data_IF_614253071678
#
_entry.id   IF_614253071678
#
_cell.length_a   1.000
_cell.length_b   1.000
_cell.length_c   1.000
_cell.angle_alpha   90.00
_cell.angle_beta   90.00
_cell.angle_gamma   90.00
#
_symmetry.space_group_name_H-M   'P 1'
#
loop_
_entity.id
_entity.type
_entity.pdbx_description
1 polymer ?
#
# COMPACT_ATOMS: atom_id res chain seq x y z
N UNK A 1 -6.00 12.99 1.16
CA UNK A 1 -6.45 13.91 0.10
C UNK A 1 -8.02 13.91 0.38
N UNK A 2 -8.80 15.01 0.40
CA UNK A 2 -10.14 14.57 0.52
C UNK A 2 -10.50 15.38 -0.38
N UNK A 3 -11.74 14.82 -1.12
CA UNK A 3 -12.67 15.48 -1.94
C UNK A 3 -14.24 15.55 -1.59
N UNK A 4 -14.37 17.13 -1.60
CA UNK A 4 -15.91 17.83 -1.31
C UNK A 4 -16.93 18.06 -2.57
N UNK A 5 -17.82 16.98 -2.79
CA UNK A 5 -18.62 17.14 -3.92
C UNK A 5 -19.11 18.87 -3.56
N UNK A 6 -18.77 19.73 -4.80
CA UNK A 6 -19.43 21.21 -4.89
C UNK A 6 -20.76 20.88 -5.70
N UNK A 7 -20.84 20.00 -6.76
CA UNK A 7 -21.98 19.97 -7.45
C UNK A 7 -21.23 18.96 -8.43
N UNK A 8 -22.81 18.37 -8.86
CA UNK A 8 -22.49 16.95 -9.91
C UNK A 8 -21.17 16.96 -10.88
N UNK A 9 -20.45 18.11 -11.29
CA UNK A 9 -19.37 18.66 -12.21
C UNK A 9 -18.36 18.93 -11.20
N UNK A 10 -17.86 19.38 -10.16
CA UNK A 10 -17.04 20.10 -9.29
C UNK A 10 -16.68 19.76 -8.00
N UNK A 11 -15.61 19.70 -7.52
CA UNK A 11 -15.32 19.23 -6.59
C UNK A 11 -14.23 20.45 -5.54
N UNK A 12 -14.47 20.57 -4.64
CA UNK A 12 -13.45 21.30 -3.62
C UNK A 12 -12.21 20.37 -3.03
N UNK A 13 -11.09 20.04 -3.48
CA UNK A 13 -9.94 19.26 -3.06
C UNK A 13 -9.16 19.72 -1.67
N UNK A 14 -9.10 18.75 -0.91
CA UNK A 14 -8.23 19.06 0.33
C UNK A 14 -6.91 18.05 0.59
N UNK A 15 -5.50 18.43 0.38
CA UNK A 15 -4.69 18.08 0.69
C UNK A 15 -3.85 18.40 1.37
N UNK A 16 -2.77 17.37 2.40
CA UNK A 16 -1.65 17.62 2.75
C UNK A 16 -1.00 16.54 2.17
N UNK A 17 0.53 16.89 2.04
CA UNK A 17 1.35 16.01 1.47
C UNK A 17 1.33 15.75 -0.21
N UNK A 18 1.67 14.30 -0.13
CA UNK A 18 2.06 14.29 -1.76
C UNK A 18 0.42 14.38 -2.63
N UNK A 19 0.18 14.54 -3.69
CA UNK A 19 -0.43 14.87 -4.21
C UNK A 19 -0.47 14.56 -5.67
N UNK A 20 -0.94 14.18 -7.06
CA UNK A 20 -0.76 13.90 -8.43
C UNK A 20 -0.55 15.48 -8.59
N UNK A 21 0.09 15.31 -10.00
CA UNK A 21 0.99 17.01 -10.71
C UNK A 21 -0.36 17.94 -11.05
N UNK A 22 -1.62 17.25 -11.54
CA UNK A 22 -2.84 17.63 -12.48
C UNK A 22 -3.41 18.80 -11.26
N UNK A 23 -3.12 18.03 -10.08
CA UNK A 23 -4.30 18.93 -8.54
C UNK A 23 -3.30 20.21 -7.90
N UNK A 24 -3.97 21.68 -8.88
CA UNK A 24 -2.88 22.57 -7.83
C UNK A 24 -3.71 23.31 -6.85
N UNK A 25 -2.83 24.23 -5.84
CA UNK A 25 -3.26 24.88 -4.91
C UNK A 25 -4.21 25.96 -5.12
N UNK A 26 -4.85 26.72 -4.51
CA UNK A 26 -5.48 27.61 -5.20
C UNK A 26 -5.72 27.79 -6.66
N UNK A 27 -6.48 26.85 -7.43
CA UNK A 27 -6.67 26.96 -8.74
C UNK A 27 -7.41 25.95 -9.10
N UNK A 28 -8.14 26.59 -10.35
CA UNK A 28 -9.55 25.50 -11.18
C UNK A 28 -8.67 24.81 -11.65
N UNK A 29 -8.45 23.22 -11.63
CA UNK A 29 -7.89 22.42 -12.31
C UNK A 29 -9.10 21.73 -13.10
N UNK A 30 -9.09 22.03 -14.58
CA UNK A 30 -10.21 21.17 -15.59
C UNK A 30 -9.09 19.06 -14.98
N UNK A 31 -10.00 18.24 -15.26
CA UNK A 31 -9.46 17.02 -14.98
C UNK A 31 -9.88 16.58 -16.31
N UNK A 32 -9.21 15.59 -17.22
CA UNK A 32 -9.74 14.80 -18.62
C UNK A 32 -9.98 13.23 -18.01
N UNK A 33 -10.78 12.62 -18.78
CA UNK A 33 -11.22 11.30 -18.62
C UNK A 33 -10.04 10.16 -17.50
N UNK A 34 -8.94 10.50 -18.04
CA UNK A 34 -7.62 9.88 -17.72
C UNK A 34 -7.72 10.11 -15.86
N UNK A 35 -7.19 11.48 -15.65
CA UNK A 35 -6.91 11.71 -14.33
C UNK A 35 -8.36 11.49 -13.56
N UNK A 36 -9.36 11.78 -14.22
CA UNK A 36 -10.98 10.77 -13.45
C UNK A 36 -10.56 9.87 -13.05
N UNK A 37 -10.01 8.95 -13.96
CA UNK A 37 -10.04 7.25 -13.67
C UNK A 37 -9.20 6.88 -13.12
N UNK A 38 -7.58 7.76 -12.61
CA UNK A 38 -6.57 7.51 -11.71
C UNK A 38 -7.02 8.01 -10.04
N UNK A 39 -8.19 8.92 -10.36
CA UNK A 39 -8.71 9.55 -8.83
C UNK A 39 -8.88 8.18 -8.75
N UNK A 40 -10.57 7.97 -9.40
CA UNK A 40 -11.36 6.76 -8.94
C UNK A 40 -11.23 5.74 -8.72
N UNK A 41 -9.51 5.23 -9.28
CA UNK A 41 -8.69 4.09 -8.66
C UNK A 41 -8.45 3.95 -7.68
N UNK A 42 -7.82 5.03 -7.01
CA UNK A 42 -7.33 5.00 -5.93
C UNK A 42 -8.69 5.12 -4.70
N UNK A 43 -9.08 5.58 -5.02
CA UNK A 43 -10.70 5.50 -3.99
C UNK A 43 -11.17 4.29 -3.99
N UNK A 44 -11.45 3.63 -4.67
CA UNK A 44 -12.08 2.61 -5.00
C UNK A 44 -11.37 1.39 -4.27
N UNK A 45 -9.74 1.50 -4.30
CA UNK A 45 -9.10 0.71 -4.00
C UNK A 45 -8.30 1.02 -2.45
N UNK A 46 -8.82 1.93 -2.27
CA UNK A 46 -9.14 2.28 -0.56
C UNK A 46 -10.31 2.29 -0.19
N UNK A 47 -11.51 1.86 -0.75
CA UNK A 47 -12.62 2.08 -0.23
C UNK A 47 -13.00 0.57 0.71
N UNK A 48 -13.79 0.27 1.57
CA UNK A 48 -13.86 -1.05 2.26
C UNK A 48 -14.82 -1.91 1.52
N UNK A 49 -16.03 -1.03 1.46
CA UNK A 49 -17.37 -1.62 0.83
C UNK A 49 -17.07 -1.12 -0.69
N UNK A 50 -16.83 -1.89 -2.17
CA UNK A 50 -16.58 -1.93 -3.60
C UNK A 50 -17.91 -1.30 -3.73
N UNK A 51 -18.50 -0.57 -4.13
CA UNK A 51 -19.42 0.21 -4.57
C UNK A 51 -19.23 0.09 -6.18
N UNK A 52 -19.42 -0.19 -6.59
CA UNK A 52 -19.56 -0.53 -8.53
C UNK A 52 -20.79 0.79 -9.21
N UNK A 53 -20.16 1.53 -10.05
CA UNK A 53 -20.97 2.27 -10.97
C UNK A 53 -21.90 1.40 -11.92
N UNK A 54 -23.61 1.83 -12.25
CA UNK A 54 -23.69 0.76 -12.88
C UNK A 54 -23.72 0.83 -15.01
N UNK A 55 -22.37 1.37 -15.40
CA UNK A 55 -21.58 1.19 -16.32
C UNK A 55 -20.76 -0.26 -16.48
N UNK A 56 -20.84 -0.55 -17.21
CA UNK A 56 -19.73 -2.01 -17.93
C UNK A 56 -18.48 -1.34 -17.52
N UNK A 57 -17.88 -0.35 -18.14
CA UNK A 57 -16.34 0.13 -18.32
C UNK A 57 -16.15 0.53 -16.63
N UNK A 58 -16.57 0.27 -15.41
CA UNK A 58 -16.02 0.48 -14.00
C UNK A 58 -16.25 -1.15 -13.91
N UNK A 59 -16.63 -2.42 -14.39
CA UNK A 59 -15.97 -3.94 -14.44
C UNK A 59 -14.83 -3.62 -15.17
N UNK A 60 -14.41 -3.23 -16.20
CA UNK A 60 -12.93 -3.72 -17.20
C UNK A 60 -12.30 -2.90 -15.81
N UNK A 61 -11.81 -1.69 -15.06
CA UNK A 61 -11.17 -1.95 -14.16
C UNK A 61 -10.91 -3.42 -12.48
N UNK A 62 -11.76 -3.41 -13.04
CA UNK A 62 -11.85 -4.76 -11.43
C UNK A 62 -10.71 -5.73 -12.57
N UNK A 63 -11.07 -6.15 -13.34
CA UNK A 63 -9.75 -6.94 -13.69
C UNK A 63 -8.48 -7.00 -13.51
N UNK A 64 -8.15 -5.21 -13.36
CA UNK A 64 -6.70 -4.39 -13.38
C UNK A 64 -6.49 -4.27 -12.06
N UNK A 65 -7.40 -4.72 -10.93
CA UNK A 65 -7.09 -4.75 -9.40
C UNK A 65 -5.72 -5.81 -9.17
N UNK A 66 -4.64 -5.46 -8.84
CA UNK A 66 -3.77 -6.20 -8.59
C UNK A 66 -3.36 -6.00 -6.94
N UNK A 67 -3.69 -5.24 -6.23
CA UNK A 67 -3.53 -4.86 -4.83
C UNK A 67 -4.75 -5.05 -4.22
N UNK A 68 -4.87 -5.99 -3.27
CA UNK A 68 -5.55 -6.29 -2.20
C UNK A 68 -5.50 -5.58 -0.99
N UNK A 69 -6.42 -5.03 -0.54
CA UNK A 69 -6.30 -4.02 0.40
C UNK A 69 -7.54 -4.02 1.19
N UNK A 70 -7.88 -4.55 2.66
CA UNK A 70 -7.27 -4.20 3.68
C UNK A 70 -6.40 -6.20 3.49
N UNK A 71 -5.18 -6.32 4.27
CA UNK A 71 -4.72 -7.39 4.45
C UNK A 71 -4.62 -8.02 6.10
N UNK A 72 -5.64 -9.25 5.95
CA UNK A 72 -5.27 -10.13 7.14
C UNK A 72 -4.57 -10.92 7.55
N UNK A 73 -4.51 -10.70 8.43
CA UNK A 73 -3.07 -11.69 9.36
C UNK A 73 -3.96 -12.88 10.32
N UNK A 74 -3.73 -13.91 10.26
CA UNK A 74 -4.61 -14.57 10.74
C UNK A 74 -3.13 -15.86 11.53
N UNK A 75 -3.64 -15.77 12.84
CA UNK A 75 -2.31 -16.56 13.64
C UNK A 75 -3.17 -17.71 14.63
N UNK A 76 -2.71 -18.78 14.13
CA UNK A 76 -3.73 -20.34 14.36
C UNK A 76 -2.42 -20.29 15.97
N UNK A 77 -3.05 -20.57 17.04
CA UNK A 77 -2.01 -21.29 18.31
C UNK A 77 -2.33 -22.69 18.39
N UNK A 78 -1.53 -23.06 19.02
CA UNK A 78 -1.21 -24.85 19.59
C UNK A 78 -3.05 -25.50 19.82
N UNK A 79 -3.10 -24.65 21.40
CA UNK A 79 -4.91 -24.79 21.57
C UNK A 79 -5.46 -24.38 20.90
N UNK A 80 -5.46 -24.30 19.54
CA UNK A 80 -6.76 -23.93 18.66
C UNK A 80 -7.02 -22.43 18.93
N UNK A 81 -6.18 -21.58 19.38
CA UNK A 81 -6.95 -20.41 19.93
C UNK A 81 -6.62 -19.71 18.41
N UNK A 82 -7.15 -19.14 17.78
CA UNK A 82 -7.37 -18.28 16.30
C UNK A 82 -7.23 -16.58 16.65
N UNK A 83 -6.21 -16.00 16.18
CA UNK A 83 -6.26 -14.52 16.45
C UNK A 83 -6.26 -13.71 15.27
N UNK A 84 -7.39 -12.98 14.77
CA UNK A 84 -7.15 -12.09 13.38
C UNK A 84 -6.80 -10.34 13.61
N UNK A 85 -5.75 -9.93 12.62
CA UNK A 85 -5.77 -8.07 12.62
C UNK A 85 -6.16 -7.97 11.50
N UNK A 86 -6.38 -7.56 10.80
CA UNK A 86 -6.81 -6.55 9.62
C UNK A 86 -6.02 -5.32 9.80
N UNK A 87 -4.97 -5.03 8.95
CA UNK A 87 -4.37 -3.54 8.68
C UNK A 87 -4.67 -3.32 7.52
N UNK A 88 -4.73 -2.09 7.66
CA UNK A 88 -5.61 -1.11 6.83
C UNK A 88 -4.00 -0.46 6.18
N UNK A 89 -4.57 -0.03 4.88
CA UNK A 89 -3.62 0.47 4.79
C UNK A 89 -4.02 1.68 3.27
N UNK A 90 -4.02 3.02 4.22
CA UNK A 90 -4.55 4.19 3.79
C UNK A 90 -3.52 4.66 2.39
N UNK A 91 -3.18 4.06 1.41
CA UNK A 91 -2.09 4.64 -0.08
C UNK A 91 -2.91 5.14 -0.93
N UNK A 92 -2.62 6.24 -1.24
CA UNK A 92 -2.11 6.42 -2.38
C UNK A 92 -1.24 6.37 -3.24
N UNK A 93 -2.06 4.98 -4.10
CA UNK A 93 -1.37 4.16 -4.45
C UNK A 93 -0.68 5.08 -6.09
N UNK A 94 0.22 5.59 -6.24
CA UNK A 94 0.92 6.46 -7.36
C UNK A 94 1.64 5.49 -7.60
N UNK A 95 1.93 5.61 -8.99
CA UNK A 95 3.26 4.78 -9.43
C UNK A 95 3.97 3.56 -9.03
N UNK A 96 4.73 4.70 -8.32
CA UNK A 96 5.94 4.16 -7.85
C UNK A 96 5.51 3.59 -6.42
N UNK A 97 4.53 3.85 -6.05
CA UNK A 97 4.02 2.80 -4.49
C UNK A 97 3.45 1.60 -4.90
N UNK A 98 2.62 1.96 -6.40
CA UNK A 98 2.53 0.06 -6.73
C UNK A 98 3.73 -0.49 -6.62
N UNK A 99 4.63 -0.07 -7.78
CA UNK A 99 5.66 -0.36 -8.30
C UNK A 99 6.66 -1.00 -6.81
N UNK A 100 6.79 -0.19 -6.08
CA UNK A 100 7.24 -1.15 -4.42
C UNK A 100 6.52 -1.87 -3.86
N UNK A 101 5.13 -1.52 -3.95
CA UNK A 101 4.19 -2.84 -2.88
C UNK A 101 4.68 -4.06 -3.29
N UNK A 102 4.59 -4.08 -5.35
CA UNK A 102 4.71 -5.16 -6.04
C UNK A 102 6.35 -6.14 -6.04
N UNK A 103 7.12 -4.90 -5.86
CA UNK A 103 8.45 -5.36 -5.84
C UNK A 103 9.39 -5.39 -4.63
N UNK A 104 8.61 -4.59 -3.61
CA UNK A 104 9.20 -4.68 -1.89
C UNK A 104 10.52 -5.60 -1.93
N UNK A 105 9.92 -6.77 -1.75
CA UNK A 105 10.92 -7.69 -0.83
C UNK A 105 12.08 -8.05 -2.50
N UNK A 106 11.67 -7.76 -3.75
CA UNK A 106 13.30 -8.28 -4.24
C UNK A 106 14.13 -6.21 -4.24
N UNK A 107 13.53 -5.60 -4.21
CA UNK A 107 14.36 -3.87 -4.35
C UNK A 107 14.98 -4.08 -2.61
N UNK A 108 14.38 -4.57 -1.57
CA UNK A 108 15.46 -5.04 -0.64
C UNK A 108 16.37 -5.82 -0.64
N UNK A 109 16.25 -6.96 -1.58
CA UNK A 109 17.37 -8.25 -1.54
C UNK A 109 18.82 -7.07 -2.73
N UNK A 110 18.08 -6.70 -3.68
CA UNK A 110 18.97 -6.09 -4.40
C UNK A 110 19.43 -4.72 -4.03
N UNK A 111 19.20 -4.19 -2.66
CA UNK A 111 19.59 -3.52 -1.23
C UNK A 111 21.01 -3.54 -0.64
N UNK A 112 20.59 -5.11 -0.06
CA UNK A 112 21.42 -5.13 0.82
C UNK A 112 22.11 -6.08 -0.06
N UNK A 113 22.51 -6.93 -1.02
CA UNK A 113 23.17 -7.80 -1.70
C UNK A 113 24.11 -7.11 -2.73
N UNK A 114 23.45 -5.95 -3.40
CA UNK A 114 24.58 -5.01 -4.60
C UNK A 114 24.75 -3.59 -3.87
N UNK A 115 23.98 -2.69 -3.38
CA UNK A 115 23.84 -1.39 -3.54
C UNK A 115 24.13 -0.80 -1.98
N UNK A 116 23.60 -1.35 -1.13
CA UNK A 116 24.52 -1.38 0.81
C UNK A 116 26.16 -1.11 0.63
N UNK A 117 26.06 0.30 0.61
CA UNK A 117 27.88 0.25 1.05
C UNK A 117 29.20 -0.15 -0.65
N UNK A 118 28.20 -0.20 -1.88
CA UNK A 118 29.10 -0.70 -2.87
C UNK A 118 28.94 0.33 -4.16
N UNK A 119 27.58 0.82 -4.41
CA UNK A 119 27.04 1.76 -5.06
C UNK A 119 27.05 3.42 -4.79
N UNK A 120 28.27 4.05 -5.56
CA UNK A 120 28.42 5.70 -5.16
C UNK A 120 26.75 6.03 -6.16
N UNK A 121 26.59 7.35 -5.88
CA UNK A 121 25.36 8.14 -6.47
C UNK A 121 25.79 8.28 -8.10
N UNK A 122 27.47 8.77 -8.43
CA UNK A 122 27.63 8.43 -9.52
C UNK A 122 27.81 7.33 -10.42
N UNK A 123 27.80 6.11 -10.24
CA UNK A 123 28.29 4.72 -10.08
C UNK A 123 27.43 4.47 -11.19
N UNK A 124 27.66 3.59 -12.62
CA UNK A 124 26.32 2.96 -13.37
C UNK A 124 24.93 2.37 -12.87
N UNK A 125 24.22 2.47 -13.10
CA UNK A 125 22.67 1.73 -12.53
C UNK A 125 23.40 0.62 -12.34
N UNK A 126 22.87 -0.41 -11.42
CA UNK A 126 22.44 -1.85 -11.64
C UNK A 126 21.30 -2.67 -12.22
N UNK A 127 20.48 -1.76 -12.37
CA UNK A 127 19.29 -2.29 -13.53
C UNK A 127 19.85 -2.09 -14.67
N UNK A 128 21.49 -1.84 -15.23
CA UNK A 128 21.48 -2.49 -16.78
C UNK A 128 21.11 -1.09 -17.58
N UNK A 129 20.30 -0.22 -17.28
CA UNK A 129 19.81 0.93 -18.09
C UNK A 129 21.30 2.52 -18.45
N UNK A 130 22.29 1.53 -18.22
CA UNK A 130 23.48 2.70 -18.56
C UNK A 130 23.96 3.71 -17.79
N UNK A 131 22.45 4.33 -17.43
CA UNK A 131 22.58 5.63 -16.87
C UNK A 131 23.23 5.60 -15.19
N UNK A 132 23.46 6.84 -14.95
CA UNK A 132 24.03 7.19 -13.59
C UNK A 132 23.03 6.61 -12.66
N UNK A 133 23.34 6.29 -10.99
CA UNK A 133 22.61 5.56 -10.28
C UNK A 133 22.02 6.51 -9.91
N UNK A 134 21.95 8.02 -9.66
CA UNK A 134 21.24 9.37 -9.22
C UNK A 134 20.17 9.82 -10.05
N UNK A 135 20.32 9.30 -11.20
CA UNK A 135 19.28 9.90 -12.41
C UNK A 135 18.39 8.36 -12.80
N UNK A 136 18.57 7.22 -11.85
CA UNK A 136 17.69 6.32 -12.00
C UNK A 136 17.39 5.67 -11.12
N UNK A 137 17.50 4.42 -10.25
CA UNK A 137 17.02 3.48 -9.46
C UNK A 137 17.03 4.74 -8.43
N UNK A 138 17.99 5.44 -8.01
CA UNK A 138 18.33 5.62 -6.52
C UNK A 138 17.24 6.36 -5.48
N UNK A 139 16.17 6.56 -6.26
CA UNK A 139 14.97 6.92 -5.72
C UNK A 139 14.40 5.98 -5.04
N UNK A 140 14.12 4.72 -5.86
CA UNK A 140 13.54 3.77 -5.86
C UNK A 140 14.24 2.98 -4.37
N UNK A 141 15.86 2.98 -4.12
CA UNK A 141 16.10 2.21 -3.49
C UNK A 141 16.77 3.49 -1.48
N UNK A 142 16.19 4.97 -2.24
CA UNK A 142 15.93 4.93 -1.23
C UNK A 142 14.87 4.96 -0.04
N UNK A 143 13.78 5.09 -0.99
CA UNK A 143 12.41 4.59 -0.35
C UNK A 143 12.86 2.92 0.61
N UNK A 144 13.30 2.14 0.07
CA UNK A 144 13.87 0.61 0.55
C UNK A 144 14.45 0.80 1.91
N UNK A 145 15.96 1.86 1.79
CA UNK A 145 16.81 2.43 2.71
C UNK A 145 15.43 2.50 4.24
N UNK A 146 14.94 3.58 3.53
CA UNK A 146 13.38 3.94 4.90
C UNK A 146 13.08 3.01 5.55
N UNK A 147 12.43 2.15 3.99
CA UNK A 147 12.08 0.57 5.27
C UNK A 147 12.50 0.11 6.12
N UNK A 148 13.82 -0.12 5.77
CA UNK A 148 14.69 -0.97 6.76
C UNK A 148 15.13 -0.19 7.77
N UNK A 149 15.34 0.84 7.78
CA UNK A 149 15.88 1.92 8.72
C UNK A 149 14.67 1.45 10.05
N UNK A 150 13.04 1.93 9.51
CA UNK A 150 12.04 1.86 9.97
C UNK A 150 11.93 0.91 11.14
N UNK A 151 12.47 -0.57 10.28
CA UNK A 151 12.13 -2.12 10.57
C UNK A 151 12.98 -2.05 11.62
N UNK A 152 14.55 -1.90 11.56
CA UNK A 152 15.89 -1.94 12.08
C UNK A 152 15.87 -1.09 13.17
N UNK A 153 14.95 0.07 13.68
CA UNK A 153 15.09 1.09 14.66
C UNK A 153 13.43 1.37 15.17
N UNK A 154 12.53 0.46 14.78
CA UNK A 154 11.18 0.58 15.74
C UNK A 154 11.35 0.61 17.45
N UNK A 155 12.51 0.90 18.15
CA UNK A 155 12.60 1.06 19.40
C UNK A 155 13.01 2.75 19.29
N UNK A 156 13.85 3.15 18.65
CA UNK A 156 14.52 4.37 18.51
C UNK A 156 13.57 5.58 18.04
N UNK A 157 12.34 5.57 17.52
CA UNK A 157 11.41 6.40 17.11
C UNK A 157 10.22 6.67 18.67
N UNK A 158 10.71 5.69 19.69
CA UNK A 158 9.69 6.16 20.65
C UNK A 158 10.21 7.50 21.51
N UNK A 159 10.52 8.79 20.62
CA UNK A 159 10.17 9.76 21.05
C UNK A 159 9.03 9.96 21.49
N UNK A 160 8.38 9.60 22.83
CA UNK A 160 6.66 9.79 23.06
C UNK A 160 6.50 11.45 22.99
N UNK A 161 6.15 11.93 21.56
CA UNK A 161 5.48 12.41 21.11
C UNK A 161 4.08 11.96 21.21
N UNK A 162 3.61 12.23 22.19
CA UNK A 162 1.71 11.40 21.83
C UNK A 162 1.16 11.77 20.51
N UNK A 163 0.77 11.42 19.95
CA UNK A 163 0.15 11.83 18.45
C UNK A 163 0.90 11.44 16.92
N UNK A 164 2.19 11.17 16.92
CA UNK A 164 3.20 10.93 16.01
C UNK A 164 3.05 9.67 15.30
N UNK A 165 2.56 8.91 15.80
CA UNK A 165 2.36 7.60 15.44
C UNK A 165 1.37 7.49 13.67
N UNK A 166 1.91 7.64 12.98
CA UNK A 166 1.30 7.61 11.15
C UNK A 166 0.85 6.21 11.07
N UNK A 167 1.36 5.06 11.54
CA UNK A 167 0.93 4.17 11.44
C UNK A 167 -0.49 3.37 11.83
N UNK A 168 -1.53 3.00 11.27
CA UNK A 168 -2.57 3.01 11.75
C UNK A 168 -2.58 1.39 12.38
N UNK A 169 -3.02 1.56 13.33
CA UNK A 169 -2.57 0.60 14.55
C UNK A 169 -3.60 -0.98 13.69
N UNK A 170 -3.27 -2.01 13.60
CA UNK A 170 -3.80 -3.53 13.19
C UNK A 170 -5.21 -3.49 13.86
N UNK A 171 -6.33 -3.58 13.31
CA UNK A 171 -7.44 -3.78 14.28
C UNK A 171 -7.62 -5.42 13.87
N UNK A 172 -7.77 -5.45 15.46
CA UNK A 172 -7.86 -7.10 15.79
C UNK A 172 -9.55 -7.16 15.56
N UNK A 173 -9.56 -7.92 14.88
CA UNK A 173 -11.13 -8.40 14.49
C UNK A 173 -11.51 -9.57 15.36
N UNK A 174 -10.90 -10.42 15.39
CA UNK A 174 -11.21 -11.49 16.17
C UNK A 174 -10.21 -12.10 17.25
N UNK A 175 -10.33 -13.12 18.51
CA UNK A 175 -10.24 -13.70 19.42
C UNK A 175 -10.69 -15.04 20.04
N UNK A 176 -10.68 -15.93 19.68
CA UNK A 176 -11.31 -17.18 19.92
C UNK A 176 -10.88 -18.56 19.49
N UNK A 177 -11.48 -19.44 19.69
CA UNK A 177 -11.53 -20.92 18.90
C UNK A 177 -12.03 -20.48 17.56
N UNK A 178 -11.49 -21.64 16.61
CA UNK A 178 -12.13 -21.81 15.52
C UNK A 178 -13.72 -21.73 14.75
N UNK A 179 -14.36 -22.28 15.98
CA UNK A 179 -15.68 -22.56 15.66
C UNK A 179 -16.64 -21.27 15.75
N UNK A 180 -16.24 -20.27 16.84
CA UNK A 180 -16.59 -18.34 16.39
C UNK A 180 -16.22 -18.17 15.00
N UNK A 181 -15.21 -18.48 14.06
CA UNK A 181 -14.67 -17.77 12.85
C UNK A 181 -16.05 -17.21 11.70
N UNK A 182 -15.84 -16.53 11.08
CA UNK A 182 -17.29 -16.66 10.13
C UNK A 182 -17.03 -17.89 9.24
N UNK A 183 -17.29 -18.67 7.86
CA UNK A 183 -17.31 -19.65 6.72
C UNK A 183 -15.93 -19.06 5.85
N UNK A 184 -16.14 -17.78 5.93
CA UNK A 184 -15.02 -17.51 4.83
C UNK A 184 -13.27 -17.31 5.59
N UNK A 185 -13.63 -17.35 6.54
CA UNK A 185 -11.71 -17.40 7.35
C UNK A 185 -11.89 -19.17 7.45
N UNK A 186 -12.80 -19.72 7.64
CA UNK A 186 -12.61 -21.31 8.05
C UNK A 186 -12.02 -21.78 6.55
N UNK A 187 -12.72 -21.57 5.78
CA UNK A 187 -12.28 -22.06 4.31
C UNK A 187 -10.47 -21.73 4.03
N UNK A 188 -10.36 -20.54 4.28
CA UNK A 188 -8.59 -19.56 4.08
C UNK A 188 -7.84 -20.42 5.25
N UNK A 189 -8.06 -20.87 6.28
CA UNK A 189 -7.38 -22.00 7.56
C UNK A 189 -7.52 -22.86 7.10
N UNK A 190 -9.06 -23.62 6.47
CA UNK A 190 -8.34 -25.34 5.47
C UNK A 190 -7.24 -25.03 4.60
N UNK A 191 -7.55 -23.93 3.70
CA UNK A 191 -6.34 -24.19 2.44
C UNK A 191 -5.31 -23.71 3.07
N UNK A 192 -4.19 -22.70 4.21
CA UNK A 192 -3.43 -22.50 4.34
C UNK A 192 -2.89 -23.90 5.68
N UNK A 193 -3.39 -24.95 6.34
CA UNK A 193 -3.60 -26.14 6.77
C UNK A 193 -3.19 -27.04 5.70
N UNK A 194 -3.88 -27.50 4.13
CA UNK A 194 -3.26 -28.01 3.62
C UNK A 194 -2.04 -27.87 2.60
N UNK A 195 -1.36 -26.77 2.58
CA UNK A 195 -0.11 -25.43 2.10
C UNK A 195 1.02 -26.16 3.28
N UNK A 196 0.52 -26.49 4.73
CA UNK A 196 1.58 -26.08 5.83
C UNK A 196 2.16 -27.68 5.99
N UNK A 197 1.44 -28.83 5.37
CA UNK A 197 1.31 -30.07 5.63
C UNK A 197 1.29 -30.62 7.37
N UNK A 198 0.24 -29.99 7.41
CA UNK A 198 -0.21 -29.94 9.38
C UNK A 198 -1.50 -30.69 9.47
#
# INVERSE_FOLDING_TARGET
MILLPLSAKYYVVFYHGKKPNYISKEKFCVLDDIDVAEINNVIYQNSYVKCIAKKQEAFDMLEKITLYSPTKTMMLYNDGTVKDYVSKREVFLYKNDRDMNENSIHYIDDYILKIKGKVGRNSKCICGSGKKYKQCCMRKYEEVKKIIYGVENQDRDLYTIPNVRMAEDAIEIFIGKEEGLNESDKLILDRVRGIIQI
#
